data_IF_838982529799
#
_entry.id   IF_838982529799
#
_cell.length_a   1.000
_cell.length_b   1.000
_cell.length_c   1.000
_cell.angle_alpha   90.00
_cell.angle_beta   90.00
_cell.angle_gamma   90.00
#
_symmetry.space_group_name_H-M   'P 1'
#
loop_
_entity.id
_entity.type
_entity.pdbx_description
1 polymer ?
#
# COMPACT_ATOMS: atom_id res chain seq x y z
N UNK A 1 20.38 -13.49 11.73
CA UNK A 1 19.49 -15.01 11.34
C UNK A 1 18.10 -14.28 11.26
N UNK A 2 17.09 -15.22 10.34
CA UNK A 2 16.00 -15.48 10.34
C UNK A 2 15.06 -15.90 10.95
N UNK A 3 14.36 -15.56 12.03
CA UNK A 3 13.36 -16.93 12.80
C UNK A 3 12.63 -17.22 11.50
N UNK A 4 12.37 -18.79 11.06
CA UNK A 4 11.35 -19.03 10.24
C UNK A 4 10.70 -19.98 11.70
N UNK A 5 9.47 -19.25 11.40
CA UNK A 5 7.94 -19.65 12.03
C UNK A 5 7.38 -20.66 11.16
N UNK A 6 7.06 -21.95 11.87
CA UNK A 6 6.24 -22.62 11.24
C UNK A 6 4.76 -22.10 10.66
N UNK A 7 4.19 -22.83 9.70
CA UNK A 7 2.85 -22.63 9.76
C UNK A 7 1.98 -22.96 10.66
N UNK A 8 2.29 -24.06 11.25
CA UNK A 8 1.55 -24.29 12.60
C UNK A 8 1.49 -23.40 14.10
N UNK A 9 2.77 -22.92 13.93
CA UNK A 9 2.90 -21.99 15.23
C UNK A 9 2.14 -20.58 14.99
N UNK A 10 1.97 -20.05 13.45
CA UNK A 10 1.57 -19.04 13.01
C UNK A 10 0.00 -19.28 13.28
N UNK A 11 -0.56 -20.70 12.91
CA UNK A 11 -2.31 -20.86 13.41
C UNK A 11 -2.28 -20.69 14.82
N UNK A 12 -1.47 -21.13 15.80
CA UNK A 12 -1.83 -20.82 17.50
C UNK A 12 -1.68 -19.75 17.75
N UNK A 13 -0.61 -19.24 17.29
CA UNK A 13 -0.64 -17.55 17.79
C UNK A 13 -1.64 -16.91 17.20
N UNK A 14 -2.45 -16.96 15.68
CA UNK A 14 -3.84 -16.12 15.55
C UNK A 14 -4.78 -16.84 16.22
N UNK A 15 -4.78 -18.30 16.25
CA UNK A 15 -5.91 -18.73 17.41
C UNK A 15 -5.81 -18.38 18.98
N UNK A 16 -4.89 -18.03 19.61
CA UNK A 16 -4.46 -17.47 20.70
C UNK A 16 -5.09 -16.14 20.91
N UNK A 17 -4.88 -15.08 19.53
CA UNK A 17 -4.96 -13.85 19.48
C UNK A 17 -6.41 -13.66 19.58
N UNK A 18 -6.93 -14.47 18.74
CA UNK A 18 -8.52 -14.16 18.41
C UNK A 18 -9.21 -14.46 20.43
N UNK A 19 -8.88 -15.23 20.93
CA UNK A 19 -9.48 -15.96 22.39
C UNK A 19 -8.97 -14.45 23.15
N UNK A 20 -7.47 -13.69 23.20
CA UNK A 20 -7.38 -13.02 24.11
C UNK A 20 -7.47 -11.66 23.80
N UNK A 21 -7.41 -11.31 22.40
CA UNK A 21 -7.75 -10.12 21.73
C UNK A 21 -7.00 -8.77 22.14
N UNK A 22 -5.59 -9.41 22.78
CA UNK A 22 -4.07 -8.38 23.01
C UNK A 22 -3.21 -9.14 22.58
N UNK A 23 -2.19 -8.19 22.09
CA UNK A 23 -1.45 -9.01 21.81
C UNK A 23 -0.29 -9.21 22.74
N UNK A 24 0.00 -8.07 23.24
CA UNK A 24 0.76 -8.12 24.86
C UNK A 24 0.56 -9.79 25.55
N UNK A 25 -0.76 -10.00 25.88
CA UNK A 25 -1.05 -11.25 26.30
C UNK A 25 -1.32 -12.64 25.59
N UNK A 26 -1.31 -12.49 24.33
CA UNK A 26 -0.93 -13.29 23.83
C UNK A 26 0.63 -14.04 23.16
N UNK A 27 1.15 -12.80 23.39
CA UNK A 27 3.11 -12.50 23.70
C UNK A 27 3.22 -13.51 25.03
N UNK A 28 2.68 -12.86 26.59
CA UNK A 28 2.90 -13.61 27.25
C UNK A 28 2.98 -15.05 27.30
N UNK A 29 1.85 -15.13 27.19
CA UNK A 29 1.29 -16.63 27.12
C UNK A 29 2.50 -17.50 25.75
N UNK A 30 2.63 -17.19 24.84
CA UNK A 30 3.44 -17.91 23.32
C UNK A 30 4.97 -18.32 24.05
N UNK A 31 5.35 -17.02 24.62
CA UNK A 31 6.53 -16.57 24.51
C UNK A 31 7.27 -16.00 23.06
N UNK A 32 6.54 -16.30 21.92
CA UNK A 32 6.20 -15.93 20.37
C UNK A 32 5.79 -15.61 19.98
N UNK A 33 5.94 -15.01 18.28
CA UNK A 33 6.89 -14.43 17.93
C UNK A 33 7.22 -12.77 18.39
N UNK A 34 7.58 -11.77 17.69
CA UNK A 34 7.64 -10.84 18.43
C UNK A 34 6.47 -9.96 17.81
N UNK A 35 5.70 -8.99 18.40
CA UNK A 35 4.55 -8.26 18.18
C UNK A 35 4.13 -7.78 17.03
N UNK A 36 5.19 -7.29 15.86
CA UNK A 36 4.78 -6.69 14.69
C UNK A 36 4.96 -8.04 13.93
N UNK A 37 5.85 -9.66 14.20
CA UNK A 37 5.00 -10.75 13.51
C UNK A 37 3.66 -10.86 13.52
N UNK A 38 3.31 -10.94 14.74
CA UNK A 38 1.67 -11.40 15.06
C UNK A 38 0.86 -10.22 14.44
N UNK A 39 1.05 -8.93 15.00
CA UNK A 39 0.59 -8.40 14.18
C UNK A 39 0.43 -8.39 12.28
N UNK A 40 1.39 -8.51 11.68
CA UNK A 40 1.51 -8.73 10.23
C UNK A 40 0.23 -10.16 10.10
N UNK A 41 0.46 -11.31 10.71
CA UNK A 41 0.03 -12.03 10.83
C UNK A 41 -2.02 -11.97 10.80
N UNK A 42 -1.74 -11.54 11.80
CA UNK A 42 -3.63 -10.83 12.18
C UNK A 42 -4.04 -10.36 11.36
N UNK A 43 -3.06 -9.23 10.38
CA UNK A 43 -3.53 -8.22 8.98
C UNK A 43 -3.85 -9.25 7.97
N UNK A 44 -2.71 -10.14 8.09
CA UNK A 44 -2.73 -10.69 6.66
C UNK A 44 -3.90 -11.87 6.33
N UNK A 45 -4.22 -12.40 7.88
CA UNK A 45 -5.10 -13.12 7.97
C UNK A 45 -6.63 -12.86 7.71
N UNK A 46 -6.77 -11.18 7.37
CA UNK A 46 -8.08 -10.82 7.05
C UNK A 46 -7.94 -10.64 5.99
N UNK A 47 -8.64 -11.55 5.18
CA UNK A 47 -9.58 -11.40 3.72
C UNK A 47 -10.05 -10.08 3.18
N UNK A 48 -8.93 -9.21 2.81
CA UNK A 48 -9.68 -7.91 2.12
C UNK A 48 -8.74 -6.41 2.64
N UNK A 49 -7.95 -6.92 3.61
CA UNK A 49 -6.79 -5.81 3.77
C UNK A 49 -5.18 -5.75 2.83
N UNK A 50 -5.69 -5.81 1.80
CA UNK A 50 -4.46 -5.68 0.50
C UNK A 50 -3.79 -4.07 1.30
N UNK A 51 -2.31 -4.39 1.26
CA UNK A 51 -1.89 -3.22 1.24
C UNK A 51 -2.32 -2.33 0.18
N UNK A 52 -2.60 -1.09 0.05
CA UNK A 52 -2.43 -0.33 -0.87
C UNK A 52 -1.26 0.22 -0.84
N UNK A 53 -0.63 -0.09 -1.53
CA UNK A 53 0.86 0.71 -2.24
C UNK A 53 0.54 1.77 -2.88
N UNK A 54 0.86 3.08 -2.69
CA UNK A 54 0.96 4.09 -3.20
C UNK A 54 1.41 4.05 -4.29
N UNK A 55 2.78 3.44 -4.65
CA UNK A 55 3.17 2.92 -5.73
C UNK A 55 2.64 2.29 -6.57
N UNK A 56 1.04 2.32 -6.55
CA UNK A 56 0.00 1.66 -7.81
C UNK A 56 -0.32 2.87 -8.77
N UNK A 57 -0.36 4.24 -8.18
CA UNK A 57 -1.43 5.25 -8.85
C UNK A 57 -0.30 5.82 -9.93
N UNK A 58 0.63 5.84 -9.28
CA UNK A 58 1.96 6.84 -10.41
C UNK A 58 2.25 5.96 -11.92
N UNK A 59 2.01 4.87 -11.84
CA UNK A 59 2.46 4.31 -12.37
C UNK A 59 1.66 3.54 -14.09
N UNK A 60 0.26 3.69 -13.96
CA UNK A 60 -0.05 3.73 -14.71
C UNK A 60 -0.69 4.77 -15.74
N UNK A 61 0.18 5.71 -16.08
CA UNK A 61 -0.27 6.43 -17.31
C UNK A 61 0.60 6.30 -18.25
N UNK A 62 -0.41 5.64 -19.52
CA UNK A 62 0.20 5.23 -20.92
C UNK A 62 1.36 6.45 -21.18
N UNK A 63 2.61 6.20 -21.85
CA UNK A 63 3.30 7.31 -22.43
C UNK A 63 3.08 8.31 -23.42
N UNK A 64 2.28 8.35 -24.29
CA UNK A 64 1.23 8.65 -25.29
C UNK A 64 0.33 9.68 -24.48
N UNK A 65 -0.70 9.50 -23.60
CA UNK A 65 -1.15 10.67 -22.59
C UNK A 65 0.03 11.45 -21.64
N UNK A 66 1.14 11.34 -21.42
CA UNK A 66 2.28 11.89 -21.08
C UNK A 66 2.63 13.34 -21.94
N UNK A 67 2.63 12.16 -23.05
CA UNK A 67 3.66 13.57 -24.51
C UNK A 67 2.16 14.28 -24.68
N UNK A 68 1.11 13.47 -24.61
CA UNK A 68 -0.49 14.82 -25.38
C UNK A 68 -0.25 15.79 -24.11
N UNK A 69 -0.18 15.49 -22.82
CA UNK A 69 -0.08 16.68 -21.77
C UNK A 69 0.80 17.51 -22.17
N UNK A 70 2.08 17.31 -22.18
CA UNK A 70 3.03 17.70 -22.52
C UNK A 70 3.04 18.95 -23.53
N UNK A 71 2.81 18.11 -24.49
CA UNK A 71 2.32 19.23 -25.99
C UNK A 71 0.98 20.23 -25.73
N UNK A 72 -0.11 19.90 -24.65
CA UNK A 72 -1.06 20.66 -24.71
C UNK A 72 -0.27 21.94 -23.50
N UNK A 73 0.60 21.84 -22.73
CA UNK A 73 0.93 22.59 -22.09
C UNK A 73 2.36 23.42 -22.46
N UNK A 74 2.79 22.90 -23.55
CA UNK A 74 3.86 23.81 -24.06
C UNK A 74 2.81 24.55 -25.21
N UNK A 75 1.96 24.63 -25.23
CA UNK A 75 0.85 25.19 -26.38
C UNK A 75 0.39 26.20 -25.34
N UNK A 76 0.53 26.50 -24.40
CA UNK A 76 -0.19 27.82 -23.22
C UNK A 76 -1.38 27.27 -22.98
N UNK A 77 -1.81 25.92 -22.71
CA UNK A 77 -3.26 25.36 -22.25
C UNK A 77 -2.96 25.58 -20.32
N UNK A 78 -3.57 25.63 -20.36
CA UNK A 78 -3.81 25.42 -18.23
C UNK A 78 -3.78 24.21 -17.53
N UNK A 79 -2.68 24.17 -16.98
CA UNK A 79 -2.61 22.40 -16.54
C UNK A 79 -3.58 22.29 -15.43
N UNK A 80 -5.31 23.14 -14.99
CA UNK A 80 -5.88 22.45 -14.25
C UNK A 80 -7.21 22.04 -15.48
N UNK A 81 -6.89 22.51 -16.21
CA UNK A 81 -8.23 22.28 -17.65
C UNK A 81 -7.21 20.94 -17.96
N UNK A 82 -5.83 20.93 -18.39
CA UNK A 82 -5.44 19.25 -18.84
C UNK A 82 -5.70 18.25 -17.63
N UNK A 83 -5.44 18.64 -16.10
CA UNK A 83 -5.41 17.42 -15.56
C UNK A 83 -7.01 16.99 -15.29
N UNK A 84 -8.34 18.26 -15.55
CA UNK A 84 -9.53 17.89 -15.55
C UNK A 84 -9.92 16.96 -16.51
N UNK A 85 -9.18 17.04 -17.32
CA UNK A 85 -9.22 16.18 -19.12
C UNK A 85 -8.96 15.02 -18.77
N UNK A 86 -7.75 14.72 -18.17
CA UNK A 86 -6.97 13.48 -17.90
C UNK A 86 -7.24 12.97 -16.61
N UNK A 87 -8.21 13.32 -15.69
CA UNK A 87 -8.95 12.72 -14.42
C UNK A 87 -7.66 12.76 -13.71
N UNK A 88 -7.15 13.38 -13.79
CA UNK A 88 -5.95 13.22 -12.72
C UNK A 88 -6.34 14.18 -11.57
N UNK A 89 -5.82 13.24 -10.06
CA UNK A 89 -6.45 13.31 -8.92
C UNK A 89 -5.06 15.01 -8.75
N UNK A 90 -3.95 14.96 -8.70
CA UNK A 90 -3.34 15.72 -8.23
C UNK A 90 -2.28 16.52 -9.77
N UNK A 91 -2.86 17.62 -10.12
CA UNK A 91 -2.52 18.24 -10.97
C UNK A 91 -0.38 18.67 -11.12
N UNK A 92 -0.30 18.82 -10.02
CA UNK A 92 0.98 18.70 -9.67
C UNK A 92 2.04 17.48 -10.18
N UNK A 93 1.61 16.61 -11.00
CA UNK A 93 2.10 15.27 -11.93
C UNK A 93 2.55 16.10 -13.52
N UNK A 94 1.67 16.99 -13.57
CA UNK A 94 2.02 17.46 -15.03
C UNK A 94 3.44 17.98 -15.10
N UNK A 95 3.61 18.89 -13.75
CA UNK A 95 4.83 19.49 -14.15
C UNK A 95 6.01 18.66 -13.72
N UNK A 96 5.92 17.09 -13.35
CA UNK A 96 7.25 16.35 -12.98
C UNK A 96 7.07 15.84 -14.31
N UNK A 97 5.81 16.11 -15.52
CA UNK A 97 6.17 15.28 -16.39
C UNK A 97 7.13 16.58 -17.59
N UNK A 98 7.02 17.25 -16.88
CA UNK A 98 8.01 18.36 -18.15
C UNK A 98 9.69 18.14 -18.16
N UNK A 99 9.97 17.52 -16.94
CA UNK A 99 11.43 17.73 -16.15
C UNK A 99 12.08 16.14 -16.85
#
# INVERSE_FOLDING_TARGET
MKVMYTAEQKRVAVATFRRYKSYAKTLRVLGYPSRHVLFDWVRGSRPGCRKVTARGLYRRYAWQVKLGAVNRMLGGESVIDIAADLAVTNHMLLYQWMH
#
